data_IF_259701116530
#
_entry.id   IF_259701116530
#
_cell.length_a   1.000
_cell.length_b   1.000
_cell.length_c   1.000
_cell.angle_alpha   90.00
_cell.angle_beta   90.00
_cell.angle_gamma   90.00
#
_symmetry.space_group_name_H-M   'P 1'
#
loop_
_entity.id
_entity.type
_entity.pdbx_description
1 polymer ?
#
# COMPACT_ATOMS: atom_id res chain seq x y z
N UNK A 1 -12.65 27.91 2.00
CA UNK A 1 -13.08 26.85 2.59
C UNK A 1 -13.26 25.57 2.29
N UNK A 2 -14.40 25.55 1.06
CA UNK A 2 -14.98 24.76 0.20
C UNK A 2 -13.57 23.77 0.16
N UNK A 3 -12.67 24.33 -0.29
CA UNK A 3 -11.65 23.36 -1.24
C UNK A 3 -10.68 22.55 0.11
N UNK A 4 -10.55 23.33 1.08
CA UNK A 4 -9.82 22.15 2.20
C UNK A 4 -10.58 21.36 3.16
N UNK A 5 -12.10 21.39 3.12
CA UNK A 5 -12.87 20.04 3.52
C UNK A 5 -12.91 19.17 2.49
N UNK A 6 -13.06 19.58 1.18
CA UNK A 6 -12.94 19.10 -0.23
C UNK A 6 -11.82 17.85 -0.02
N UNK A 7 -10.84 18.45 0.43
CA UNK A 7 -9.17 17.82 -0.04
C UNK A 7 -9.37 16.67 1.51
N UNK A 8 -9.37 17.19 2.39
CA UNK A 8 -9.74 16.49 3.69
C UNK A 8 -10.61 15.19 3.28
N UNK A 9 -11.69 14.98 3.15
CA UNK A 9 -12.83 13.80 2.65
C UNK A 9 -11.63 12.88 1.36
N UNK A 10 -11.31 13.51 0.80
CA UNK A 10 -10.39 13.01 -1.02
C UNK A 10 -9.52 12.26 0.00
N UNK A 11 -8.72 12.79 0.57
CA UNK A 11 -7.26 11.96 1.62
C UNK A 11 -7.96 11.21 2.32
N UNK A 12 -8.87 11.11 3.16
CA UNK A 12 -9.43 10.47 3.97
C UNK A 12 -9.68 9.12 3.28
N UNK A 13 -10.40 9.29 2.24
CA UNK A 13 -10.97 7.95 1.74
C UNK A 13 -9.89 7.29 0.98
N UNK A 14 -8.81 8.03 0.20
CA UNK A 14 -7.53 7.56 -0.32
C UNK A 14 -6.60 7.06 0.73
N UNK A 15 -6.49 8.03 1.60
CA UNK A 15 -5.87 6.93 2.99
C UNK A 15 -6.41 5.57 3.45
N UNK A 16 -7.90 5.13 3.59
CA UNK A 16 -8.19 3.89 3.67
C UNK A 16 -7.99 3.02 2.91
N UNK A 17 -8.12 3.52 1.03
CA UNK A 17 -8.21 2.48 0.09
C UNK A 17 -6.73 2.33 0.26
N UNK A 18 -5.34 2.65 0.62
CA UNK A 18 -4.29 2.17 0.27
C UNK A 18 -4.10 1.80 1.48
N UNK A 19 -4.55 1.46 2.86
CA UNK A 19 -4.53 0.68 4.03
C UNK A 19 -5.01 -0.60 3.50
N UNK A 20 -6.25 -0.61 2.94
CA UNK A 20 -6.60 -1.72 2.43
C UNK A 20 -5.89 -2.35 1.46
N UNK A 21 -5.47 -2.19 0.32
CA UNK A 21 -4.35 -2.35 -0.75
C UNK A 21 -3.18 -3.04 -0.18
N UNK A 22 -2.53 -2.46 0.89
CA UNK A 22 -1.21 -3.06 1.51
C UNK A 22 -1.80 -4.77 1.92
N UNK A 23 -2.86 -4.21 2.88
CA UNK A 23 -3.29 -5.44 3.48
C UNK A 23 -3.38 -6.68 2.26
N UNK A 24 -4.36 -6.57 1.14
CA UNK A 24 -4.90 -7.50 0.27
C UNK A 24 -2.99 -7.62 -0.30
N UNK A 25 -2.61 -7.13 -0.83
CA UNK A 25 -1.28 -7.28 -1.20
C UNK A 25 -0.50 -8.08 -1.00
N UNK A 26 -0.44 -8.10 0.88
CA UNK A 26 0.15 -9.12 2.01
C UNK A 26 -0.60 -10.44 1.64
N UNK A 27 -2.12 -10.47 1.74
CA UNK A 27 -2.88 -11.43 1.58
C UNK A 27 -2.18 -12.51 0.18
N UNK A 28 -1.79 -11.72 -0.32
CA UNK A 28 -1.79 -12.29 -1.97
C UNK A 28 -0.59 -12.88 -2.07
N UNK A 29 0.98 -12.38 -0.96
CA UNK A 29 1.59 -12.45 -1.36
C UNK A 29 1.88 -13.96 -0.51
N UNK A 30 0.84 -14.38 0.76
CA UNK A 30 1.17 -15.25 1.42
C UNK A 30 0.12 -16.23 0.50
N UNK A 31 -0.72 -16.03 0.18
CA UNK A 31 -1.79 -16.95 -1.00
C UNK A 31 -0.51 -17.37 -2.22
N UNK A 32 0.45 -16.85 -3.12
CA UNK A 32 1.07 -17.24 -3.74
C UNK A 32 2.09 -18.07 -2.90
N UNK A 33 2.40 -17.79 -1.90
CA UNK A 33 3.66 -18.69 -1.41
C UNK A 33 3.17 -19.82 -1.29
N UNK A 34 1.66 -20.09 -0.83
CA UNK A 34 1.49 -21.60 -0.81
C UNK A 34 1.10 -22.05 -1.59
N UNK A 35 0.59 -21.58 -2.56
CA UNK A 35 0.47 -22.07 -4.23
C UNK A 35 1.48 -22.60 -4.62
N UNK A 36 2.62 -22.15 -4.80
CA UNK A 36 3.98 -22.39 -4.94
C UNK A 36 4.38 -23.48 -4.12
N UNK A 37 4.28 -23.40 -3.29
CA UNK A 37 4.74 -24.76 -1.82
C UNK A 37 6.27 -23.74 -1.77
N UNK A 38 6.20 -22.96 -1.38
CA UNK A 38 7.88 -22.16 -1.23
C UNK A 38 7.76 -21.72 0.72
N UNK A 39 9.04 -21.90 0.92
CA UNK A 39 9.61 -21.78 2.59
C UNK A 39 9.32 -20.78 3.09
N UNK A 40 8.14 -20.26 4.09
CA UNK A 40 8.18 -18.68 4.35
C UNK A 40 9.42 -18.23 5.17
N UNK A 41 10.34 -18.79 5.76
CA UNK A 41 11.71 -18.54 6.03
C UNK A 41 12.27 -18.05 4.58
N UNK A 42 12.65 -19.14 4.43
CA UNK A 42 13.82 -18.83 2.95
C UNK A 42 13.35 -17.86 2.24
N UNK A 43 12.48 -17.75 1.91
CA UNK A 43 11.90 -16.22 1.35
C UNK A 43 12.26 -14.83 1.36
N UNK A 44 12.58 -14.93 2.54
CA UNK A 44 13.32 -13.68 3.42
C UNK A 44 14.08 -13.53 3.82
N UNK A 45 15.15 -14.90 3.74
CA UNK A 45 16.57 -15.13 3.75
C UNK A 45 16.64 -14.62 1.91
N UNK A 46 16.11 -15.03 1.37
CA UNK A 46 16.46 -15.06 -0.21
C UNK A 46 16.52 -13.33 -0.57
N UNK A 47 15.73 -12.45 -0.08
CA UNK A 47 15.57 -11.43 -0.37
C UNK A 47 16.43 -10.13 0.39
N UNK A 48 16.60 -10.56 1.51
CA UNK A 48 18.12 -10.22 1.91
C UNK A 48 19.09 -10.52 1.36
N UNK A 49 19.22 -11.59 0.58
CA UNK A 49 20.71 -11.99 0.08
C UNK A 49 20.44 -11.02 -1.40
N UNK A 50 19.40 -11.35 -2.13
CA UNK A 50 18.79 -9.85 -2.85
C UNK A 50 19.42 -8.50 -2.97
N UNK A 51 19.80 -7.89 -1.71
CA UNK A 51 19.41 -7.08 -1.82
C UNK A 51 21.36 -6.53 -1.84
N UNK A 52 21.62 -4.90 -2.25
CA UNK A 52 23.03 -4.99 -1.62
C UNK A 52 23.21 -4.53 -0.14
N UNK A 53 24.68 -4.54 0.00
CA UNK A 53 24.89 -4.32 1.40
C UNK A 53 24.46 -3.27 2.46
N UNK A 54 24.38 -1.45 1.71
CA UNK A 54 23.22 -0.52 1.79
C UNK A 54 22.29 -1.11 2.39
N UNK A 55 21.40 -1.71 1.46
CA UNK A 55 20.01 -1.66 1.56
C UNK A 55 19.18 -2.53 2.70
N UNK A 56 20.48 -3.79 3.00
CA UNK A 56 20.46 -5.20 3.64
C UNK A 56 20.55 -4.43 5.28
N UNK A 57 21.54 -3.62 5.03
CA UNK A 57 22.11 -3.24 6.72
C UNK A 57 20.91 -1.90 6.80
N UNK A 58 20.46 -1.09 5.98
CA UNK A 58 18.98 -0.03 6.04
C UNK A 58 17.83 -1.05 6.84
N UNK A 59 17.75 -2.04 6.33
CA UNK A 59 16.28 -2.78 6.83
C UNK A 59 16.24 -3.55 8.38
N UNK A 60 17.66 -4.42 8.04
CA UNK A 60 18.26 -4.99 9.71
C UNK A 60 18.83 -4.50 10.51
N UNK A 61 19.12 -2.71 10.27
CA UNK A 61 19.55 -1.77 11.29
C UNK A 61 17.94 -1.03 12.18
N UNK A 62 16.86 -1.09 11.04
CA UNK A 62 16.03 -0.14 11.87
C UNK A 62 15.55 -1.33 12.59
N UNK A 63 15.33 -2.61 12.18
CA UNK A 63 14.40 -4.04 13.24
C UNK A 63 15.66 -4.06 14.07
N UNK A 64 16.45 -3.97 14.50
CA UNK A 64 17.59 -4.18 15.53
C UNK A 64 17.50 -2.98 16.45
N UNK A 65 16.81 -1.63 15.89
CA UNK A 65 16.60 -0.45 16.73
C UNK A 65 15.02 -0.76 17.30
N UNK A 66 14.31 -1.34 16.59
CA UNK A 66 12.55 -0.88 17.01
C UNK A 66 12.62 -2.12 17.66
N UNK A 67 12.96 -3.72 17.55
CA UNK A 67 12.96 -4.54 18.47
C UNK A 67 13.99 -4.49 19.74
N UNK A 68 14.93 -3.33 19.72
CA UNK A 68 15.98 -3.52 20.44
C UNK A 68 15.29 -2.61 22.04
N UNK A 69 15.80 -3.12 23.39
CA UNK A 69 15.51 -1.86 24.16
C UNK A 69 15.95 -0.63 24.32
N UNK A 70 15.34 -0.09 25.22
CA UNK A 70 14.97 1.53 25.46
C UNK A 70 13.91 2.43 24.88
N UNK A 71 14.34 3.92 24.60
CA UNK A 71 13.28 4.79 23.92
C UNK A 71 13.01 4.82 22.89
N UNK A 72 13.98 3.84 21.64
CA UNK A 72 13.62 3.40 20.50
C UNK A 72 12.68 2.27 20.09
N UNK A 73 12.46 1.19 21.78
CA UNK A 73 11.30 0.42 21.25
C UNK A 73 10.02 0.37 20.27
N UNK A 74 9.83 -0.36 19.39
CA UNK A 74 8.42 0.19 19.39
C UNK A 74 7.44 -0.75 19.56
N UNK A 75 6.28 0.07 20.22
CA UNK A 75 5.13 -0.19 21.40
C UNK A 75 4.83 -1.28 20.99
N UNK A 76 4.38 -1.38 19.42
CA UNK A 76 3.25 -2.04 19.24
C UNK A 76 4.08 -3.60 18.45
N UNK A 77 5.17 -3.05 17.59
CA UNK A 77 5.92 -4.61 16.85
C UNK A 77 7.22 -4.87 17.31
N UNK A 78 7.33 -3.89 18.74
CA UNK A 78 9.02 -4.58 19.46
C UNK A 78 9.18 -5.52 20.08
N UNK A 79 8.23 -6.49 20.46
CA UNK A 79 8.71 -7.38 20.94
C UNK A 79 8.48 -8.46 19.63
N UNK A 80 7.42 -8.18 18.98
CA UNK A 80 7.08 -9.65 17.86
C UNK A 80 8.96 -9.50 16.65
N UNK A 81 9.22 -7.91 16.55
CA UNK A 81 10.34 -8.25 16.20
C UNK A 81 11.64 -8.89 16.89
N UNK A 82 11.70 -8.13 18.05
CA UNK A 82 12.52 -8.91 18.77
C UNK A 82 12.99 -10.74 19.33
N UNK A 83 11.50 -11.28 18.83
CA UNK A 83 11.27 -12.87 18.92
C UNK A 83 11.56 -13.17 17.49
N UNK A 84 11.20 -12.74 16.60
CA UNK A 84 11.98 -13.14 15.38
C UNK A 84 13.04 -12.63 14.86
N UNK A 85 13.68 -11.62 15.06
CA UNK A 85 14.81 -10.89 14.41
C UNK A 85 15.98 -12.11 14.05
N UNK A 86 16.17 -13.08 14.67
CA UNK A 86 17.14 -14.11 13.82
C UNK A 86 16.60 -15.39 13.05
N UNK A 87 15.32 -15.08 12.89
CA UNK A 87 14.57 -16.04 12.08
C UNK A 87 13.29 -15.66 11.35
N UNK A 88 13.54 -14.89 10.55
CA UNK A 88 12.17 -13.87 10.14
C UNK A 88 11.24 -14.69 9.43
N UNK A 89 9.72 -14.98 9.80
CA UNK A 89 9.18 -15.64 8.78
C UNK A 89 8.39 -14.47 8.09
N UNK A 90 8.31 -14.90 6.69
CA UNK A 90 7.31 -13.93 6.00
C UNK A 90 6.31 -12.64 6.35
N UNK A 91 5.42 -13.81 7.37
CA UNK A 91 4.43 -13.26 7.41
C UNK A 91 4.56 -11.29 8.72
N UNK A 92 5.56 -12.05 9.30
CA UNK A 92 6.00 -11.17 10.72
C UNK A 92 6.75 -9.92 9.63
N UNK A 93 7.41 -10.58 8.74
CA UNK A 93 8.84 -9.36 7.64
C UNK A 93 7.56 -8.46 7.08
N UNK A 94 6.61 -8.88 6.71
CA UNK A 94 5.42 -8.18 6.26
C UNK A 94 4.84 -7.24 6.80
N UNK A 95 4.58 -7.50 8.06
CA UNK A 95 3.57 -6.71 8.99
C UNK A 95 4.73 -5.56 9.57
N UNK A 96 5.97 -5.85 9.62
CA UNK A 96 7.15 -5.09 10.82
C UNK A 96 7.58 -4.26 9.32
N UNK A 97 7.77 -4.34 8.29
CA UNK A 97 8.78 -3.45 7.36
C UNK A 97 7.55 -2.43 7.25
N UNK A 98 8.19 -1.03 6.78
CA UNK A 98 7.69 0.19 5.77
C UNK A 98 6.82 -0.50 4.81
N UNK A 99 6.25 0.26 4.39
CA UNK A 99 5.63 0.14 3.07
C UNK A 99 6.67 -0.07 1.84
N UNK A 100 7.46 1.16 1.67
CA UNK A 100 8.81 0.92 1.02
C UNK A 100 9.28 -0.33 0.84
N UNK A 101 9.88 -0.97 1.71
CA UNK A 101 10.45 -2.44 1.83
C UNK A 101 9.40 -3.40 1.27
N UNK A 102 7.94 -2.76 1.64
CA UNK A 102 6.92 -3.86 1.33
C UNK A 102 7.01 -4.20 -0.27
N UNK A 103 6.96 -3.12 -1.02
CA UNK A 103 6.84 -2.98 -2.43
C UNK A 103 7.99 -3.37 -2.80
N UNK A 104 9.40 -3.35 -2.53
CA UNK A 104 10.37 -3.93 -2.92
C UNK A 104 10.47 -5.41 -3.08
N UNK A 105 10.01 -5.69 -1.77
CA UNK A 105 9.83 -7.30 -1.35
C UNK A 105 8.69 -7.99 -2.38
N UNK A 106 7.59 -7.42 -2.77
CA UNK A 106 6.43 -7.50 -3.72
C UNK A 106 7.29 -7.58 -4.96
N UNK A 107 8.14 -6.89 -5.36
CA UNK A 107 9.00 -6.93 -6.50
C UNK A 107 9.63 -8.21 -6.71
N UNK A 108 10.45 -8.43 -5.84
CA UNK A 108 11.10 -9.85 -5.76
C UNK A 108 10.36 -11.12 -6.10
N UNK A 109 9.33 -11.13 -4.95
CA UNK A 109 8.24 -12.24 -4.61
C UNK A 109 7.46 -12.26 -6.49
N UNK A 110 7.22 -11.29 -6.89
CA UNK A 110 6.97 -11.28 -8.54
C UNK A 110 8.18 -11.75 -9.54
N UNK A 111 9.14 -11.49 -9.42
CA UNK A 111 10.69 -12.33 -10.23
C UNK A 111 10.69 -13.55 -9.84
N UNK A 112 11.08 -14.28 -8.21
CA UNK A 112 10.91 -15.55 -7.80
C UNK A 112 10.11 -16.11 -8.19
N UNK A 113 8.71 -16.15 -8.66
CA UNK A 113 7.14 -16.80 -9.07
C UNK A 113 7.42 -16.56 -10.39
N UNK A 114 7.89 -15.55 -11.25
CA UNK A 114 7.40 -15.49 -12.54
C UNK A 114 5.96 -15.06 -13.40
N UNK A 115 5.79 -13.90 -12.21
CA UNK A 115 4.09 -13.92 -12.23
C UNK A 115 4.27 -12.18 -12.84
N UNK A 116 3.95 -11.79 -14.45
CA UNK A 116 3.53 -10.87 -14.23
C UNK A 116 2.58 -9.99 -13.98
N UNK A 117 1.42 -10.46 -13.15
CA UNK A 117 0.25 -9.48 -13.01
C UNK A 117 0.75 -9.08 -11.41
N UNK A 118 1.93 -9.52 -10.69
CA UNK A 118 2.72 -9.62 -9.48
C UNK A 118 3.15 -8.27 -10.31
N UNK A 119 4.23 -8.31 -11.16
CA UNK A 119 5.05 -7.25 -11.31
C UNK A 119 4.29 -6.12 -11.70
N UNK A 120 2.82 -6.34 -13.18
CA UNK A 120 2.33 -4.75 -13.21
C UNK A 120 1.55 -4.51 -12.13
N UNK A 121 1.04 -5.41 -11.25
CA UNK A 121 0.68 -4.68 -9.40
C UNK A 121 2.25 -3.77 -8.65
N UNK A 122 3.31 -4.21 -8.83
CA UNK A 122 4.23 -3.52 -8.40
C UNK A 122 4.44 -2.18 -8.73
N UNK A 123 4.63 -2.29 -9.85
CA UNK A 123 4.51 -0.68 -10.51
C UNK A 123 3.66 0.16 -9.84
N UNK A 124 2.23 -0.21 -9.65
CA UNK A 124 1.52 0.44 -9.63
C UNK A 124 1.55 0.69 -7.80
N UNK A 125 1.33 -0.58 -6.90
CA UNK A 125 1.81 -0.04 -5.64
C UNK A 125 3.13 1.06 -5.41
N UNK A 126 4.01 1.24 -6.25
CA UNK A 126 4.99 2.20 -5.76
C UNK A 126 4.09 3.46 -5.87
N UNK A 127 2.93 3.79 -6.96
CA UNK A 127 2.58 5.08 -7.09
C UNK A 127 1.43 4.94 -5.76
N UNK A 128 0.94 3.95 -5.45
CA UNK A 128 -0.14 3.89 -3.95
C UNK A 128 0.38 4.25 -2.74
N UNK A 129 1.74 4.23 -2.75
CA UNK A 129 2.61 4.19 -2.06
C UNK A 129 3.34 5.65 -1.36
N UNK A 130 3.28 6.23 -2.49
CA UNK A 130 3.28 7.68 -2.81
C UNK A 130 2.23 8.40 -2.69
N UNK A 131 0.94 8.30 -2.65
CA UNK A 131 -0.47 8.83 -2.35
C UNK A 131 -0.64 8.35 -0.84
N UNK A 132 -0.23 6.95 0.18
CA UNK A 132 -0.30 7.23 1.23
C UNK A 132 0.65 7.63 2.00
N UNK A 133 1.77 7.95 1.69
CA UNK A 133 2.65 9.07 2.31
C UNK A 133 2.15 10.43 2.33
N UNK A 134 1.59 11.45 1.08
CA UNK A 134 1.16 12.30 1.12
C UNK A 134 -0.79 12.38 2.03
N UNK A 135 -0.70 11.41 2.05
CA UNK A 135 -2.34 11.11 2.98
C UNK A 135 -1.85 10.83 4.31
N UNK A 136 -1.51 10.44 4.80
CA UNK A 136 -0.80 10.00 5.98
C UNK A 136 0.23 11.36 6.31
N UNK A 137 0.73 12.18 5.64
CA UNK A 137 1.13 13.40 6.20
C UNK A 137 0.49 14.88 6.16
N UNK A 138 -0.58 14.29 5.78
CA UNK A 138 -1.56 15.63 5.90
C UNK A 138 -1.25 16.57 4.51
N UNK A 139 -0.98 15.75 3.64
CA UNK A 139 -0.61 17.34 2.18
C UNK A 139 -1.77 17.38 1.50
N UNK A 140 -1.68 18.36 0.93
CA UNK A 140 -3.36 18.45 -0.12
C UNK A 140 -3.01 17.75 -1.42
N UNK A 141 -3.83 16.89 -1.65
CA UNK A 141 -3.38 15.84 -2.48
C UNK A 141 -4.12 16.48 -3.93
N UNK A 142 -4.97 17.70 -3.81
CA UNK A 142 -5.81 18.42 -4.64
C UNK A 142 -4.96 19.35 -5.42
N UNK A 143 -3.90 20.09 -4.92
CA UNK A 143 -3.17 20.84 -5.41
C UNK A 143 -1.75 20.44 -6.04
N UNK A 144 -2.39 21.24 -7.44
CA UNK A 144 -1.22 21.18 -8.84
C UNK A 144 -2.33 20.55 -9.72
N UNK A 145 -3.35 20.16 -9.95
CA UNK A 145 -3.96 19.42 -10.84
C UNK A 145 -4.36 20.17 -12.05
N UNK A 146 -3.92 21.70 -11.44
CA UNK A 146 -4.21 22.36 -13.18
C UNK A 146 -2.60 22.54 -13.70
N UNK A 147 -1.66 22.46 -12.96
CA UNK A 147 0.10 22.13 -13.55
C UNK A 147 0.11 20.97 -14.31
N UNK A 148 0.30 21.51 -15.60
CA UNK A 148 1.17 19.85 -16.10
C UNK A 148 2.62 19.79 -15.48
N UNK A 149 2.84 19.58 -14.17
CA UNK A 149 3.93 18.86 -13.95
C UNK A 149 4.41 17.51 -14.75
N UNK A 150 3.94 17.30 -15.70
CA UNK A 150 4.72 15.79 -16.49
C UNK A 150 6.49 16.19 -15.95
N UNK A 151 6.45 15.38 -14.97
CA UNK A 151 8.03 14.46 -14.94
C UNK A 151 8.30 14.03 -16.17
N UNK A 152 9.14 14.55 -16.90
CA UNK A 152 9.23 13.72 -17.94
C UNK A 152 10.08 12.52 -17.89
N UNK A 153 9.31 11.91 -18.60
CA UNK A 153 9.66 9.75 -18.10
C UNK A 153 8.51 9.45 -17.29
N UNK A 154 7.31 10.24 -16.83
CA UNK A 154 5.88 9.43 -16.11
C UNK A 154 5.22 9.15 -17.33
N UNK A 155 4.99 7.95 -17.44
CA UNK A 155 4.36 7.01 -18.35
C UNK A 155 3.24 6.23 -17.24
N UNK A 156 2.19 6.01 -17.31
CA UNK A 156 0.97 5.55 -16.83
C UNK A 156 1.04 3.99 -17.38
N UNK A 157 1.23 2.76 -16.39
CA UNK A 157 1.38 1.55 -16.98
C UNK A 157 0.14 1.04 -17.78
N UNK A 158 0.08 0.15 -18.87
CA UNK A 158 -0.68 0.15 -19.51
C UNK A 158 -2.03 -0.26 -19.05
N UNK A 159 -1.73 -1.23 -18.03
CA UNK A 159 -2.66 -2.31 -17.23
C UNK A 159 -4.29 -1.37 -16.36
N UNK A 160 -3.17 -0.08 -15.98
CA UNK A 160 -3.99 1.51 -15.61
C UNK A 160 -4.76 1.54 -16.09
N UNK A 161 -4.47 1.99 -17.77
CA UNK A 161 -5.26 2.55 -18.99
C UNK A 161 -6.09 1.57 -19.25
N UNK A 162 -5.93 0.57 -19.34
CA UNK A 162 -7.12 -1.02 -19.87
C UNK A 162 -8.09 -0.92 -18.77
N UNK A 163 -8.07 -0.74 -17.78
CA UNK A 163 -8.63 -0.69 -16.17
C UNK A 163 -9.93 0.15 -16.47
N UNK A 164 -9.51 1.89 -16.39
CA UNK A 164 -9.82 2.82 -17.04
C UNK A 164 -11.12 2.80 -18.05
N UNK A 165 -10.55 1.64 -19.35
CA UNK A 165 -11.43 1.48 -20.17
C UNK A 165 -12.51 0.81 -19.95
N UNK A 166 -11.77 -0.25 -19.17
CA UNK A 166 -12.96 -1.44 -18.69
C UNK A 166 -14.31 -0.74 -17.61
N UNK A 167 -13.93 0.55 -17.27
CA UNK A 167 -14.86 1.74 -16.57
C UNK A 167 -15.54 2.37 -17.06
N UNK A 168 -15.65 2.27 -18.50
CA UNK A 168 -16.09 2.98 -19.30
C UNK A 168 -15.21 4.76 -19.52
N UNK A 169 -14.73 5.03 -19.35
CA UNK A 169 -13.69 5.62 -19.25
C UNK A 169 -12.82 5.81 -20.57
N UNK A 170 -12.99 6.21 -21.79
CA UNK A 170 -12.47 5.51 -23.19
C UNK A 170 -11.55 6.80 -23.13
N UNK A 171 -10.28 6.23 -23.92
CA UNK A 171 -8.86 6.75 -24.70
C UNK A 171 -9.10 8.18 -25.26
N UNK A 172 -9.38 8.99 -24.57
CA UNK A 172 -9.78 9.96 -25.45
C UNK A 172 -8.00 11.30 -24.89
N UNK A 173 -7.79 11.86 -25.93
CA UNK A 173 -6.96 13.12 -25.51
C UNK A 173 -6.83 13.75 -23.72
N UNK A 174 -7.84 14.09 -23.48
CA UNK A 174 -8.25 14.59 -22.76
C UNK A 174 -8.18 13.71 -21.38
N UNK A 175 -8.22 12.49 -21.19
CA UNK A 175 -7.93 11.33 -20.21
C UNK A 175 -6.38 11.53 -20.48
N UNK A 176 -5.57 11.16 -21.34
CA UNK A 176 -4.41 10.91 -21.60
C UNK A 176 -3.22 12.46 -21.02
N UNK A 177 -4.09 13.51 -21.14
CA UNK A 177 -3.65 14.54 -20.56
C UNK A 177 -3.84 14.80 -19.38
N UNK A 178 -4.53 14.27 -18.38
CA UNK A 178 -5.37 14.30 -17.47
C UNK A 178 -4.34 13.54 -16.44
N UNK A 179 -4.29 11.97 -17.02
CA UNK A 179 -3.10 11.21 -16.83
C UNK A 179 -1.67 11.75 -16.79
N UNK A 180 -1.31 12.49 -17.38
CA UNK A 180 -0.04 13.37 -17.12
C UNK A 180 0.33 13.63 -15.85
N UNK A 181 -0.68 13.96 -15.11
CA UNK A 181 -0.53 14.67 -14.06
C UNK A 181 -0.16 13.49 -12.97
N UNK A 182 1.18 13.64 -12.32
CA UNK A 182 1.13 12.67 -11.13
C UNK A 182 0.65 12.30 -10.31
N UNK A 183 -0.31 13.29 -9.76
CA UNK A 183 -1.29 13.05 -8.68
C UNK A 183 -2.53 12.35 -8.79
N UNK A 184 -3.35 12.75 -10.66
CA UNK A 184 -4.23 11.96 -10.98
C UNK A 184 -3.62 10.57 -11.33
N UNK A 185 -2.42 10.60 -11.45
CA UNK A 185 -1.75 8.75 -12.15
C UNK A 185 -1.77 8.16 -10.67
N UNK A 186 -1.38 8.46 -9.84
CA UNK A 186 -1.17 7.59 -8.50
C UNK A 186 -2.97 7.50 -8.18
N UNK A 187 -3.65 8.62 -7.79
CA UNK A 187 -5.20 8.20 -7.86
C UNK A 187 -5.56 6.56 -8.87
N UNK A 188 -5.37 6.92 -9.98
CA UNK A 188 -5.79 6.17 -11.15
C UNK A 188 -5.08 4.32 -10.75
N UNK A 189 -3.71 4.49 -10.23
CA UNK A 189 -3.10 3.31 -9.78
C UNK A 189 -3.82 3.01 -8.61
N UNK A 190 -4.19 3.45 -7.43
CA UNK A 190 -4.57 3.58 -6.21
C UNK A 190 -6.06 2.38 -6.92
N UNK A 191 -7.12 3.13 -7.42
CA UNK A 191 -8.61 2.42 -7.93
C UNK A 191 -7.77 1.55 -8.70
N UNK A 192 -6.94 1.23 -9.31
CA UNK A 192 -6.55 -0.06 -10.56
C UNK A 192 -5.91 -1.30 -9.04
N UNK A 193 -5.04 -0.65 -7.98
CA UNK A 193 -4.63 -2.03 -7.18
C UNK A 193 -6.39 -2.28 -6.55
N UNK A 194 -6.84 -1.45 -6.26
CA UNK A 194 -8.05 -1.61 -5.01
C UNK A 194 -8.90 -2.85 -6.12
N UNK A 195 -9.10 -2.38 -7.45
CA UNK A 195 -10.18 -3.41 -8.30
C UNK A 195 -9.29 -4.70 -8.56
N UNK A 196 -7.36 -4.63 -8.52
CA UNK A 196 -7.48 -5.84 -9.11
C UNK A 196 -6.54 -7.04 -7.47
N UNK A 197 -6.83 -6.41 -6.48
CA UNK A 197 -6.22 -6.97 -5.48
C UNK A 197 -7.50 -6.91 -4.15
N UNK A 198 -8.19 -5.89 -4.18
CA UNK A 198 -8.85 -6.11 -3.51
C UNK A 198 -10.65 -6.63 -3.63
N UNK A 199 -10.59 -8.40 -3.87
CA UNK A 199 -11.69 -8.58 -4.48
C UNK A 199 -12.87 -8.85 -3.65
N UNK A 200 -12.93 -9.28 -2.14
CA UNK A 200 -14.17 -8.97 -1.72
C UNK A 200 -15.35 -8.30 -1.35
N UNK A 201 -16.24 -8.10 -1.66
CA UNK A 201 -17.42 -7.25 -1.68
C UNK A 201 -17.35 -6.15 -0.44
N UNK A 202 -17.29 -6.82 0.55
CA UNK A 202 -17.05 -5.90 2.06
C UNK A 202 -15.58 -4.97 1.57
N UNK A 203 -14.48 -5.60 0.96
CA UNK A 203 -13.75 -4.11 0.80
C UNK A 203 -14.05 -3.59 -0.46
N UNK A 204 -14.49 -3.61 -1.50
CA UNK A 204 -15.24 -2.98 -2.32
C UNK A 204 -16.82 -2.02 -2.65
N UNK A 205 -17.59 -2.17 -0.70
CA UNK A 205 -18.43 -1.61 -0.63
C UNK A 205 -17.95 -0.50 0.41
N UNK A 206 -16.83 0.01 0.32
CA UNK A 206 -16.83 1.29 1.37
C UNK A 206 -16.63 2.42 0.08
N UNK A 207 -17.87 2.66 -0.84
CA UNK A 207 -17.73 4.04 -1.46
C UNK A 207 -17.63 5.45 -0.81
N UNK A 208 -17.51 6.06 -0.86
CA UNK A 208 -17.70 7.80 -0.54
C UNK A 208 -18.93 7.87 0.30
N UNK A 209 -19.81 7.29 0.97
CA UNK A 209 -20.62 7.78 1.64
C UNK A 209 -20.04 7.39 3.07
N UNK A 210 -20.35 8.83 3.23
CA UNK A 210 -19.77 9.60 4.71
C UNK A 210 -21.13 8.69 5.78
N UNK A 211 -20.56 8.07 6.91
CA UNK A 211 -21.11 7.40 7.87
C UNK A 211 -22.11 8.24 8.21
N UNK A 212 -23.35 7.71 8.61
CA UNK A 212 -23.82 8.47 9.89
C UNK A 212 -23.01 8.96 11.02
N UNK A 213 -23.53 9.90 11.81
CA UNK A 213 -23.35 9.88 12.99
C UNK A 213 -23.20 9.23 13.80
N UNK A 214 -24.55 8.10 13.61
CA UNK A 214 -24.68 7.25 14.28
C UNK A 214 -23.91 6.35 14.08
N UNK A 215 -23.81 6.03 12.78
CA UNK A 215 -22.27 4.61 12.53
C UNK A 215 -21.25 4.94 13.09
N UNK A 216 -20.91 6.55 13.09
CA UNK A 216 -19.69 6.55 13.41
C UNK A 216 -19.40 6.29 15.18
N UNK A 217 -20.48 6.39 15.70
CA UNK A 217 -20.97 6.51 17.25
C UNK A 217 -20.43 4.84 17.72
N UNK A 218 -21.57 4.23 16.65
CA UNK A 218 -21.66 2.90 17.12
C UNK A 218 -20.17 2.09 16.99
N UNK A 219 -19.78 2.68 15.44
CA UNK A 219 -18.08 2.15 15.31
C UNK A 219 -17.41 2.65 16.03
N UNK A 220 -17.13 4.05 16.57
CA UNK A 220 -16.07 3.89 18.04
C UNK A 220 -17.04 3.14 18.96
N UNK A 221 -17.82 3.25 19.62
CA UNK A 221 -17.88 2.42 21.20
C UNK A 221 -17.88 0.75 20.84
N UNK A 222 -18.28 0.03 19.41
CA UNK A 222 -18.08 -0.88 19.25
C UNK A 222 -16.48 -1.46 19.31
N UNK A 223 -15.77 -0.58 18.96
CA UNK A 223 -14.28 -0.63 19.06
C UNK A 223 -13.28 -0.86 20.41
N UNK A 224 -13.82 0.71 21.31
CA UNK A 224 -13.78 0.71 22.82
C UNK A 224 -14.54 -0.78 23.53
N UNK A 225 -15.30 -0.90 23.45
CA UNK A 225 -15.90 -2.33 23.85
C UNK A 225 -14.80 -3.93 23.82
N UNK A 226 -14.24 -3.82 22.53
CA UNK A 226 -13.71 -4.60 22.08
C UNK A 226 -12.36 -4.50 22.67
N UNK A 227 -11.53 -2.97 22.57
CA UNK A 227 -10.20 -2.80 23.28
C UNK A 227 -10.63 -3.05 24.84
N UNK A 228 -11.75 -3.04 25.82
CA UNK A 228 -12.03 -3.14 27.19
C UNK A 228 -12.22 -4.90 27.18
N UNK A 229 -12.52 -5.48 26.32
CA UNK A 229 -12.70 -6.71 26.69
C UNK A 229 -11.87 -7.99 26.77
N UNK A 230 -10.46 -7.18 26.52
CA UNK A 230 -9.08 -7.37 27.00
C UNK A 230 -8.03 -7.21 28.07
#
# INVERSE_FOLDING_TARGET
MAISSLDRQVREAFLTMTIDIKHFAKLKVLSQLEKEGDNGYAIVTDFYASLNHAGRNAIQGAMKVRGGEGERHDAYAGDLIAHHLQDMPVWVFMEVVDFGTFVDFYLFCAGRWQSDAMLQEHYALKSVKALRNATAHNHCILNGFTKAEARAGHTTPQAITDSLNAAGMPRTKARRSKLANLRIAQMAATLYCLSVLCTSESAMARPFTEPSEDELQERITSSIKRYMAY
#
